data_IF_260275044899
#
_entry.id   IF_260275044899
#
_cell.length_a   1.000
_cell.length_b   1.000
_cell.length_c   1.000
_cell.angle_alpha   90.00
_cell.angle_beta   90.00
_cell.angle_gamma   90.00
#
_symmetry.space_group_name_H-M   'P 1'
#
loop_
_entity.id
_entity.type
_entity.pdbx_description
1 polymer ?
#
# COMPACT_ATOMS: atom_id res chain seq x y z
N UNK A 1 1.76 2.21 19.04
CA UNK A 1 2.73 2.02 18.30
C UNK A 1 3.86 3.72 17.93
N UNK A 2 4.82 2.93 17.57
CA UNK A 2 5.71 4.37 17.45
C UNK A 2 5.34 4.98 15.73
N UNK A 3 5.85 5.85 15.21
CA UNK A 3 5.34 6.80 13.72
C UNK A 3 6.22 5.32 13.13
N UNK A 4 7.31 4.99 13.43
CA UNK A 4 7.70 4.31 12.40
C UNK A 4 7.00 2.77 12.22
N UNK A 5 6.99 2.27 13.60
CA UNK A 5 6.36 1.17 13.46
C UNK A 5 4.57 1.11 12.84
N UNK A 6 4.42 2.91 12.90
CA UNK A 6 2.71 2.95 11.55
C UNK A 6 3.41 2.48 10.34
N UNK A 7 4.61 3.07 9.91
CA UNK A 7 4.72 3.50 8.50
C UNK A 7 4.81 1.92 8.07
N UNK A 8 5.88 1.33 8.99
CA UNK A 8 5.99 -0.57 8.52
C UNK A 8 4.87 -1.11 8.53
N UNK A 9 4.09 -0.83 9.55
CA UNK A 9 2.46 -1.44 8.71
C UNK A 9 2.10 -1.03 7.78
N UNK A 10 2.03 0.09 7.40
CA UNK A 10 1.81 0.66 6.18
C UNK A 10 2.02 -0.10 5.21
N UNK A 11 3.65 -0.15 5.44
CA UNK A 11 4.32 -0.56 3.99
C UNK A 11 3.53 -2.27 3.61
N UNK A 12 3.69 -2.74 5.10
CA UNK A 12 3.11 -4.39 5.24
C UNK A 12 1.80 -4.28 4.23
N UNK A 13 0.81 -3.57 4.94
CA UNK A 13 -0.24 -3.82 4.15
C UNK A 13 -0.36 -3.26 2.44
N UNK A 14 0.09 -2.11 1.91
CA UNK A 14 0.40 -2.12 0.93
C UNK A 14 1.27 -3.15 -0.02
N UNK A 15 1.83 -4.07 0.09
CA UNK A 15 2.51 -4.80 0.23
C UNK A 15 1.96 -6.33 -0.05
N UNK A 16 1.03 -6.36 0.80
CA UNK A 16 0.45 -7.37 1.31
C UNK A 16 -0.82 -7.66 -0.15
N UNK A 17 -1.46 -6.14 -0.17
CA UNK A 17 -2.61 -5.74 -0.87
C UNK A 17 -1.88 -5.68 -2.42
N UNK A 18 -0.87 -5.04 -3.04
CA UNK A 18 -0.07 -5.59 -4.07
C UNK A 18 0.03 -6.67 -4.73
N UNK A 19 0.48 -7.61 -3.79
CA UNK A 19 0.76 -9.39 -3.84
C UNK A 19 -0.73 -9.81 -4.17
N UNK A 20 -2.02 -9.85 -3.26
CA UNK A 20 -3.71 -10.48 -3.42
C UNK A 20 -3.93 -9.72 -4.67
N UNK A 21 -3.66 -8.45 -4.87
CA UNK A 21 -3.98 -7.42 -5.80
C UNK A 21 -3.50 -8.67 -7.35
N UNK A 22 -2.38 -9.50 -7.55
CA UNK A 22 -1.78 -9.36 -8.24
C UNK A 22 -2.09 -11.24 -8.69
N UNK A 23 -2.21 -12.04 -7.70
CA UNK A 23 -2.43 -13.20 -7.31
C UNK A 23 -4.41 -13.60 -7.88
N UNK A 24 -5.34 -12.39 -7.99
CA UNK A 24 -6.50 -12.52 -7.80
C UNK A 24 -6.72 -12.92 -9.76
N UNK A 25 -6.45 -13.65 -10.44
CA UNK A 25 -7.00 -14.11 -11.71
C UNK A 25 -8.37 -13.85 -12.10
N UNK A 26 -8.45 -12.98 -13.17
CA UNK A 26 -10.38 -12.98 -13.50
C UNK A 26 -10.16 -13.33 -15.09
N UNK A 27 -10.36 -14.55 -14.54
CA UNK A 27 -11.36 -15.40 -15.73
C UNK A 27 -12.50 -15.84 -15.23
N UNK A 28 -13.99 -16.13 -15.96
CA UNK A 28 -14.84 -16.51 -15.27
C UNK A 28 -14.78 -18.74 -15.15
N UNK A 29 -14.78 -18.34 -13.76
CA UNK A 29 -15.12 -20.30 -13.56
C UNK A 29 -13.52 -20.27 -12.33
N UNK A 30 -12.46 -19.65 -12.37
CA UNK A 30 -11.47 -19.61 -11.82
C UNK A 30 -11.09 -18.57 -10.82
N UNK A 31 -11.47 -17.68 -9.95
CA UNK A 31 -11.48 -17.09 -8.68
C UNK A 31 -10.28 -17.48 -7.99
N UNK A 32 -9.09 -17.28 -7.64
CA UNK A 32 -8.26 -17.94 -6.89
C UNK A 32 -7.36 -17.09 -6.10
N UNK A 33 -7.96 -17.20 -5.07
CA UNK A 33 -7.48 -16.10 -3.97
C UNK A 33 -6.08 -16.63 -2.82
N UNK A 34 -4.81 -16.02 -2.75
CA UNK A 34 -4.22 -16.82 -1.56
C UNK A 34 -4.88 -16.39 0.04
N UNK A 35 -5.75 -17.30 0.72
CA UNK A 35 -6.13 -17.10 1.71
C UNK A 35 -5.31 -16.59 2.96
N UNK A 36 -4.31 -17.54 3.00
CA UNK A 36 -2.98 -17.17 3.99
C UNK A 36 -3.08 -15.73 4.30
N UNK A 37 -2.32 -15.15 2.91
CA UNK A 37 -2.08 -13.85 2.30
C UNK A 37 -3.38 -12.65 3.12
N UNK A 38 -4.68 -13.43 2.71
CA UNK A 38 -5.96 -12.38 3.47
C UNK A 38 -6.29 -12.36 4.58
N UNK A 39 -5.72 -13.73 5.20
CA UNK A 39 -5.95 -13.57 6.66
C UNK A 39 -5.01 -12.49 7.16
N UNK A 40 -3.34 -12.36 6.58
CA UNK A 40 -2.77 -11.60 7.19
C UNK A 40 -2.98 -9.76 7.20
N UNK A 41 -3.94 -9.93 5.59
CA UNK A 41 -4.17 -8.38 5.69
C UNK A 41 -5.50 -8.08 6.64
N UNK A 42 -6.37 -9.52 6.60
CA UNK A 42 -7.49 -8.75 7.60
C UNK A 42 -6.75 -8.73 9.24
N UNK A 43 -5.69 -9.67 10.00
CA UNK A 43 -5.32 -9.30 10.70
C UNK A 43 -5.00 -7.64 11.37
N UNK A 44 -4.67 -7.34 10.17
CA UNK A 44 -4.66 -5.43 10.43
C UNK A 44 -6.32 -4.69 10.16
N UNK A 45 -7.17 -4.83 10.37
CA UNK A 45 -8.44 -4.75 10.17
C UNK A 45 -9.05 -5.02 12.05
N UNK A 46 -9.92 -4.31 12.24
CA UNK A 46 -11.09 -4.27 13.20
C UNK A 46 -12.29 -5.45 12.91
N UNK A 47 -11.95 -6.02 11.55
CA UNK A 47 -13.00 -7.78 11.37
C UNK A 47 -12.52 -8.69 12.51
N UNK A 48 -13.56 -9.21 13.30
CA UNK A 48 -13.91 -10.31 14.38
C UNK A 48 -13.61 -11.20 13.48
N UNK A 49 -12.78 -12.56 13.24
CA UNK A 49 -12.79 -13.97 12.92
C UNK A 49 -13.85 -14.32 13.28
N UNK A 50 -14.78 -15.72 13.21
CA UNK A 50 -15.74 -16.32 13.73
C UNK A 50 -15.69 -17.35 12.36
N UNK A 51 -16.06 -19.06 12.74
CA UNK A 51 -15.96 -20.04 12.24
C UNK A 51 -17.52 -20.37 12.38
N UNK A 52 -18.22 -20.12 11.54
CA UNK A 52 -19.58 -20.81 11.23
C UNK A 52 -20.17 -21.62 10.25
N UNK A 53 -20.64 -22.78 10.77
CA UNK A 53 -21.14 -23.84 9.59
C UNK A 53 -19.50 -24.27 8.65
N UNK A 54 -18.58 -24.40 8.66
CA UNK A 54 -17.49 -24.75 7.95
C UNK A 54 -17.37 -23.49 7.11
N UNK A 55 -17.33 -22.25 7.28
CA UNK A 55 -17.15 -20.99 6.80
C UNK A 55 -16.66 -20.42 7.47
N UNK A 56 -15.15 -19.79 6.96
CA UNK A 56 -14.82 -18.53 7.62
C UNK A 56 -15.20 -17.55 7.49
N UNK A 57 -15.93 -16.99 8.28
CA UNK A 57 -16.46 -15.83 8.55
C UNK A 57 -15.13 -14.42 9.63
N UNK A 58 -15.36 -12.82 8.62
CA UNK A 58 -14.95 -12.10 8.93
C UNK A 58 -16.05 -11.37 9.34
N UNK A 59 -16.32 -10.44 11.05
CA UNK A 59 -17.75 -9.88 10.97
C UNK A 59 -17.35 -8.12 11.90
N UNK A 60 -17.71 -7.32 11.56
CA UNK A 60 -18.05 -6.02 12.23
C UNK A 60 -18.93 -5.40 12.99
N UNK A 61 -19.38 -4.49 13.35
CA UNK A 61 -21.05 -3.61 13.60
C UNK A 61 -21.01 -2.94 12.15
N UNK A 62 -22.53 -3.18 11.46
CA UNK A 62 -22.85 -2.26 10.77
C UNK A 62 -24.07 -1.23 10.81
N UNK A 63 -24.92 -0.33 10.14
CA UNK A 63 -25.68 0.33 10.19
C UNK A 63 -27.27 -0.53 10.92
N UNK A 64 -27.56 0.36 11.80
CA UNK A 64 -29.35 -0.39 11.81
C UNK A 64 -29.41 -2.25 12.60
N UNK A 65 -27.96 -2.41 13.50
CA UNK A 65 -27.80 -3.61 14.20
C UNK A 65 -27.59 -5.10 13.27
N UNK A 66 -26.99 -4.54 11.74
CA UNK A 66 -26.26 -5.58 11.02
C UNK A 66 -25.22 -5.73 10.73
N UNK A 67 -24.66 -6.68 10.43
CA UNK A 67 -23.27 -6.60 10.35
C UNK A 67 -22.60 -6.26 9.04
N UNK A 68 -21.05 -5.83 8.92
CA UNK A 68 -20.55 -6.27 7.51
C UNK A 68 -20.19 -7.60 8.02
N UNK A 69 -20.18 -8.85 7.06
CA UNK A 69 -19.48 -9.72 7.18
C UNK A 69 -19.07 -10.01 5.58
N UNK A 70 -17.75 -10.37 6.30
CA UNK A 70 -16.72 -10.50 4.70
C UNK A 70 -16.92 -12.37 5.01
N UNK A 71 -16.97 -13.04 3.68
CA UNK A 71 -16.34 -14.41 3.90
C UNK A 71 -15.37 -14.95 3.24
N UNK A 72 -14.41 -15.61 3.67
CA UNK A 72 -12.98 -15.91 3.41
C UNK A 72 -13.59 -17.24 2.37
N UNK A 73 -13.86 -17.00 1.36
CA UNK A 73 -13.80 -18.16 0.10
C UNK A 73 -13.11 -17.45 -1.24
N UNK A 74 -12.88 -18.32 -2.01
CA UNK A 74 -12.47 -17.50 -3.46
C UNK A 74 -13.18 -16.14 -3.99
N UNK A 75 -14.37 -15.98 -3.91
CA UNK A 75 -15.08 -14.83 -3.97
C UNK A 75 -14.72 -13.57 -3.15
N UNK A 76 -14.69 -13.52 -2.11
CA UNK A 76 -13.81 -12.51 -1.16
C UNK A 76 -15.75 -11.96 -0.43
N UNK A 77 -16.56 -12.23 -0.81
CA UNK A 77 -17.90 -11.24 -1.05
C UNK A 77 -17.83 -11.05 0.59
N UNK A 78 -18.32 -9.53 0.83
CA UNK A 78 -18.72 -8.81 1.83
C UNK A 78 -20.39 -8.57 1.30
N UNK A 79 -20.90 -8.81 2.85
CA UNK A 79 -21.98 -8.69 2.63
C UNK A 79 -22.86 -7.54 4.05
N UNK A 80 -24.19 -6.42 3.97
CA UNK A 80 -24.48 -6.07 5.04
C UNK A 80 -26.01 -6.87 5.26
N UNK A 81 -25.72 -7.48 6.41
CA UNK A 81 -26.57 -8.41 6.50
C UNK A 81 -26.63 -9.16 7.98
N UNK A 82 -27.37 -10.60 8.61
CA UNK A 82 -26.62 -11.15 9.70
C UNK A 82 -26.00 -12.41 9.35
N UNK A 83 -25.15 -13.17 10.20
CA UNK A 83 -24.32 -14.52 9.96
C UNK A 83 -25.31 -15.54 9.76
N UNK A 84 -26.53 -15.79 10.32
CA UNK A 84 -27.17 -16.16 10.01
C UNK A 84 -28.29 -16.06 8.33
N UNK A 85 -28.21 -15.37 7.63
CA UNK A 85 -28.56 -14.58 6.37
C UNK A 85 -27.24 -15.47 5.86
N UNK A 86 -26.34 -15.58 5.90
CA UNK A 86 -24.91 -15.54 4.82
C UNK A 86 -25.04 -17.14 5.26
N UNK A 87 -24.98 -17.56 6.21
CA UNK A 87 -24.74 -19.19 6.23
C UNK A 87 -26.20 -19.66 5.41
N UNK A 88 -27.17 -19.26 5.79
CA UNK A 88 -28.45 -19.49 5.10
C UNK A 88 -28.23 -19.45 3.55
N UNK A 89 -27.14 -18.43 3.22
CA UNK A 89 -27.05 -18.37 1.29
C UNK A 89 -25.74 -19.20 0.98
N UNK A 90 -24.70 -19.89 1.86
CA UNK A 90 -23.45 -19.81 1.48
C UNK A 90 -23.47 -21.67 1.72
N UNK A 91 -23.80 -22.03 2.98
CA UNK A 91 -23.73 -23.30 3.30
C UNK A 91 -25.19 -23.58 3.97
N UNK A 92 -26.29 -23.98 3.56
CA UNK A 92 -27.22 -23.87 3.97
C UNK A 92 -27.60 -25.62 4.34
N UNK A 93 -28.38 -25.46 5.63
CA UNK A 93 -28.83 -26.96 5.93
C UNK A 93 -29.55 -27.36 5.21
N UNK A 94 -29.79 -29.20 5.19
CA UNK A 94 -30.69 -29.72 3.83
C UNK A 94 -31.80 -29.23 4.03
N UNK A 95 -32.38 -29.15 5.53
CA UNK A 95 -33.99 -28.63 5.86
C UNK A 95 -34.52 -27.34 5.37
N UNK A 96 -33.19 -26.51 5.15
CA UNK A 96 -33.29 -24.70 5.51
C UNK A 96 -33.69 -25.02 3.34
N UNK A 97 -33.65 -25.82 2.72
CA UNK A 97 -33.96 -25.62 1.43
C UNK A 97 -35.01 -26.13 1.06
N UNK A 98 -35.99 -26.65 2.04
CA UNK A 98 -37.44 -27.18 1.44
C UNK A 98 -38.30 -25.91 1.53
N UNK A 99 -38.30 -24.83 2.06
CA UNK A 99 -38.69 -23.80 2.12
C UNK A 99 -38.59 -22.77 1.21
N UNK A 100 -39.73 -22.64 -0.44
CA UNK A 100 -39.74 -22.04 -1.19
C UNK A 100 -39.07 -20.50 -1.09
N UNK A 101 -39.26 -19.63 0.29
CA UNK A 101 -38.99 -18.54 0.71
C UNK A 101 -37.45 -18.65 1.08
N UNK A 102 -36.33 -19.64 1.60
CA UNK A 102 -35.70 -19.66 1.89
C UNK A 102 -34.79 -19.64 0.03
N UNK A 103 -35.26 -20.49 -0.45
CA UNK A 103 -34.80 -20.73 -1.91
C UNK A 103 -34.61 -19.84 -2.52
N UNK A 104 -35.51 -19.21 -2.92
CA UNK A 104 -35.26 -17.91 -3.50
C UNK A 104 -34.31 -16.28 -3.12
N UNK A 105 -34.12 -16.70 -1.42
CA UNK A 105 -33.28 -15.73 -0.51
C UNK A 105 -31.40 -16.52 -1.40
N UNK A 106 -31.14 -17.96 -1.12
CA UNK A 106 -30.44 -18.65 -1.73
C UNK A 106 -30.01 -17.99 -3.07
N UNK A 107 -31.00 -17.93 -4.28
CA UNK A 107 -30.99 -17.76 -5.10
C UNK A 107 -30.91 -16.43 -5.51
N UNK A 108 -31.15 -15.39 -4.75
CA UNK A 108 -31.01 -13.57 -5.16
C UNK A 108 -29.91 -13.01 -4.01
N UNK A 109 -28.50 -12.76 -4.11
CA UNK A 109 -27.73 -11.94 -3.12
C UNK A 109 -27.74 -10.96 -3.55
N UNK A 110 -28.11 -10.21 -4.63
CA UNK A 110 -27.91 -8.78 -5.12
C UNK A 110 -28.53 -8.13 -3.71
N UNK A 111 -29.50 -8.66 -2.90
CA UNK A 111 -30.17 -7.72 -2.07
C UNK A 111 -29.21 -7.28 -0.79
N UNK A 112 -27.97 -8.37 -0.41
CA UNK A 112 -27.44 -7.79 1.01
C UNK A 112 -25.86 -8.00 0.43
N UNK A 113 -25.30 -8.36 -1.15
CA UNK A 113 -23.87 -8.54 -1.54
C UNK A 113 -24.11 -6.89 -1.81
N UNK A 114 -22.53 -6.47 -1.32
CA UNK A 114 -21.48 -5.28 -1.21
C UNK A 114 -20.60 -5.02 -2.63
N UNK A 115 -20.05 -5.86 -2.20
CA UNK A 115 -18.80 -5.97 -2.94
C UNK A 115 -18.13 -7.60 -3.21
N UNK A 116 -17.45 -7.84 -4.28
CA UNK A 116 -16.57 -9.22 -4.41
C UNK A 116 -15.45 -8.85 -4.57
N UNK A 117 -14.29 -10.12 -4.41
CA UNK A 117 -12.90 -10.02 -5.21
C UNK A 117 -12.09 -8.70 -5.22
N UNK A 118 -11.37 -8.19 -6.47
CA UNK A 118 -10.92 -6.97 -6.00
C UNK A 118 -11.23 -6.07 -5.19
N UNK A 119 -13.22 -5.78 -5.59
CA UNK A 119 -13.24 -4.35 -4.77
C UNK A 119 -13.40 -4.74 -3.12
N UNK A 120 -13.56 -5.88 -2.97
CA UNK A 120 -13.63 -6.70 -1.58
C UNK A 120 -11.93 -6.23 -1.15
N UNK A 121 -11.23 -7.05 -1.71
CA UNK A 121 -9.59 -6.73 -1.35
C UNK A 121 -9.22 -5.36 -0.89
N UNK A 122 -9.70 -4.54 -2.00
CA UNK A 122 -9.41 -2.54 -1.71
C UNK A 122 -10.28 -2.39 -0.71
N UNK A 123 -11.27 -2.71 -0.45
CA UNK A 123 -11.89 -1.75 0.55
C UNK A 123 -11.61 -3.19 2.49
N UNK A 124 -10.43 -3.85 2.58
CA UNK A 124 -10.25 -4.54 3.30
C UNK A 124 -8.88 -3.50 3.65
N UNK A 125 -8.16 -3.30 2.51
CA UNK A 125 -6.90 -2.65 2.45
C UNK A 125 -7.10 -1.07 3.03
N UNK A 126 -8.04 -0.75 2.57
CA UNK A 126 -9.15 1.10 3.47
C UNK A 126 -8.69 1.10 4.11
N UNK A 127 -9.51 0.08 4.80
CA UNK A 127 -10.39 -0.24 5.91
C UNK A 127 -8.61 -0.60 7.14
N UNK A 128 -7.69 -1.48 6.57
CA UNK A 128 -6.41 -1.44 7.67
C UNK A 128 -5.55 -0.43 7.62
N UNK A 129 -5.95 0.60 6.34
CA UNK A 129 -4.73 2.17 6.39
C UNK A 129 -5.59 3.08 7.36
N UNK A 130 -6.69 2.96 7.05
CA UNK A 130 -7.61 3.49 8.25
C UNK A 130 -7.17 3.99 10.08
N UNK A 131 -6.90 2.55 10.21
CA UNK A 131 -6.70 2.11 11.77
C UNK A 131 -5.24 2.53 12.12
N UNK A 132 -4.45 2.63 10.93
CA UNK A 132 -3.26 3.53 11.07
C UNK A 132 -2.83 4.64 11.54
N UNK A 133 -2.19 5.21 12.63
CA UNK A 133 -1.89 6.53 12.79
C UNK A 133 -0.73 6.91 12.34
N UNK A 134 -0.68 8.07 11.13
CA UNK A 134 0.16 8.58 9.91
C UNK A 134 0.92 9.88 10.54
N UNK A 135 0.17 10.40 11.41
CA UNK A 135 0.60 11.50 12.23
C UNK A 135 1.91 11.36 12.30
N UNK A 136 2.75 12.50 11.85
CA UNK A 136 4.38 12.59 12.24
C UNK A 136 4.66 13.96 12.80
N UNK A 137 5.56 14.49 13.91
CA UNK A 137 6.67 15.27 14.24
C UNK A 137 7.56 15.54 13.59
N UNK A 138 8.36 16.74 13.70
CA UNK A 138 9.72 16.76 13.53
C UNK A 138 10.62 16.26 13.96
N UNK A 139 10.54 15.64 15.04
CA UNK A 139 11.32 14.65 16.55
C UNK A 139 11.43 13.33 16.12
N UNK A 140 9.97 12.85 14.90
CA UNK A 140 9.64 11.33 14.64
C UNK A 140 10.35 11.42 13.18
N UNK A 141 10.47 12.17 12.42
CA UNK A 141 11.33 12.35 11.09
C UNK A 141 13.03 12.56 11.96
N UNK A 142 13.13 13.06 12.65
CA UNK A 142 14.89 13.20 12.71
C UNK A 142 15.17 12.20 13.78
N UNK A 143 14.44 11.13 14.16
CA UNK A 143 15.36 9.90 14.90
C UNK A 143 14.69 9.07 13.31
N UNK A 144 14.24 9.37 12.45
CA UNK A 144 14.23 8.32 10.61
C UNK A 144 15.58 8.73 10.24
N UNK A 145 16.40 10.29 10.13
CA UNK A 145 17.41 10.75 9.70
C UNK A 145 18.46 9.89 10.15
N UNK A 146 18.52 10.02 11.78
CA UNK A 146 19.52 9.33 12.31
C UNK A 146 19.60 8.21 11.85
N UNK A 147 18.87 6.99 12.37
CA UNK A 147 18.94 5.74 11.82
C UNK A 147 19.41 5.59 10.20
N UNK A 148 18.83 6.50 9.90
CA UNK A 148 19.41 6.01 7.66
C UNK A 148 21.05 6.68 7.76
N UNK A 149 21.29 7.87 8.48
CA UNK A 149 23.05 8.17 8.69
C UNK A 149 23.57 6.47 9.34
N UNK A 150 23.27 6.07 9.98
CA UNK A 150 23.64 5.10 11.00
C UNK A 150 23.75 4.35 9.91
N UNK A 151 22.70 3.84 9.17
CA UNK A 151 22.50 2.84 8.14
C UNK A 151 23.99 2.90 7.11
N UNK A 152 23.91 4.04 6.83
CA UNK A 152 25.10 4.42 5.52
C UNK A 152 26.34 4.13 6.41
N UNK A 153 26.63 4.97 7.86
CA UNK A 153 27.90 4.65 8.43
C UNK A 153 28.38 3.04 8.50
N UNK A 154 28.14 2.55 8.79
CA UNK A 154 27.83 0.73 8.99
C UNK A 154 27.52 -0.29 7.72
N UNK A 155 27.38 0.85 6.73
CA UNK A 155 27.20 -0.13 5.08
C UNK A 155 26.88 -1.13 5.56
N UNK A 156 25.33 -0.95 5.96
CA UNK A 156 24.37 -1.86 6.01
C UNK A 156 22.90 -1.53 4.99
N UNK A 157 23.26 -2.65 3.98
CA UNK A 157 22.23 -2.45 3.16
C UNK A 157 20.75 -2.80 3.29
N UNK A 158 20.18 -3.70 4.20
CA UNK A 158 19.17 -3.86 4.99
C UNK A 158 18.55 -2.63 5.89
N UNK A 159 19.38 -1.60 6.50
CA UNK A 159 18.67 -0.26 7.33
C UNK A 159 18.90 0.49 6.41
N UNK A 160 19.46 0.96 5.13
CA UNK A 160 19.76 1.98 4.29
C UNK A 160 18.20 1.43 2.97
N UNK A 161 17.99 0.42 2.71
CA UNK A 161 16.79 -0.05 2.49
C UNK A 161 15.71 0.41 3.27
N UNK A 162 15.41 -0.19 4.48
CA UNK A 162 14.67 0.10 5.26
C UNK A 162 14.04 1.42 5.29
N UNK A 163 15.14 2.28 5.75
CA UNK A 163 15.12 3.97 6.08
C UNK A 163 14.61 4.39 4.39
N UNK A 164 15.16 3.88 3.11
CA UNK A 164 14.39 4.53 1.72
C UNK A 164 12.98 4.10 1.94
N UNK A 165 12.65 3.14 2.23
CA UNK A 165 11.31 2.59 2.28
C UNK A 165 10.68 3.56 3.05
N UNK A 166 10.78 3.78 4.06
CA UNK A 166 10.33 5.04 5.48
C UNK A 166 10.13 6.14 4.69
N UNK A 167 10.95 6.76 3.74
CA UNK A 167 11.22 8.15 3.54
C UNK A 167 10.18 8.01 2.37
N UNK A 168 10.54 6.88 1.43
CA UNK A 168 9.83 6.88 0.39
C UNK A 168 8.04 6.89 0.36
N UNK A 169 7.65 5.88 1.50
CA UNK A 169 6.21 6.43 2.03
C UNK A 169 5.99 7.44 2.11
N UNK A 170 6.36 8.36 2.93
CA UNK A 170 6.20 9.36 3.59
C UNK A 170 6.27 10.24 2.24
N UNK A 171 7.09 10.24 1.22
CA UNK A 171 7.10 11.55 0.03
C UNK A 171 6.76 11.17 -0.87
N UNK A 172 5.85 10.19 -1.09
CA UNK A 172 5.52 9.20 -2.21
C UNK A 172 6.42 8.84 -3.45
N UNK A 173 7.41 8.31 -3.20
CA UNK A 173 8.24 8.06 -4.28
C UNK A 173 7.87 6.71 -4.80
N UNK A 174 8.36 6.12 -5.74
CA UNK A 174 7.97 5.07 -6.80
C UNK A 174 9.00 4.43 -7.41
N UNK A 175 9.31 3.28 -7.61
CA UNK A 175 10.28 2.42 -8.09
C UNK A 175 10.03 2.52 -9.63
N UNK A 176 11.14 3.20 -10.58
CA UNK A 176 10.64 3.01 -11.87
C UNK A 176 11.33 2.51 -12.84
N UNK A 177 11.67 1.86 -13.94
CA UNK A 177 12.39 0.99 -14.75
C UNK A 177 12.66 1.97 -15.99
N UNK A 178 13.85 2.33 -15.95
CA UNK A 178 14.69 2.43 -17.22
C UNK A 178 15.34 1.45 -18.71
N UNK A 179 15.24 1.26 -19.26
CA UNK A 179 15.18 0.11 -20.03
C UNK A 179 16.81 0.28 -20.11
N UNK A 180 17.97 0.66 -18.72
CA UNK A 180 18.80 0.13 -18.99
C UNK A 180 19.53 -0.69 -17.83
N UNK A 181 20.01 -2.05 -18.19
CA UNK A 181 20.10 -2.86 -17.35
C UNK A 181 21.26 -2.89 -16.55
N UNK A 182 21.18 -2.38 -15.14
CA UNK A 182 22.19 -2.10 -14.18
C UNK A 182 21.51 -3.13 -13.32
N UNK A 183 22.19 -4.67 -12.64
CA UNK A 183 21.26 -5.28 -12.08
C UNK A 183 20.71 -4.51 -10.67
N UNK A 184 22.10 -4.04 -10.23
CA UNK A 184 22.02 -3.99 -8.65
C UNK A 184 21.67 -2.32 -8.48
N UNK A 185 21.35 -1.43 -9.18
CA UNK A 185 21.06 0.29 -9.31
C UNK A 185 19.51 -0.14 -9.14
N UNK A 186 19.02 0.79 -8.35
CA UNK A 186 17.73 0.97 -8.26
C UNK A 186 17.36 2.00 -8.37
N UNK A 187 16.39 2.41 -8.87
CA UNK A 187 15.67 4.45 -9.14
C UNK A 187 14.59 4.40 -9.05
N UNK A 188 13.89 5.32 -8.09
CA UNK A 188 13.07 5.74 -7.44
C UNK A 188 12.86 7.44 -7.96
N UNK A 189 11.65 8.07 -8.54
CA UNK A 189 11.13 8.96 -8.54
C UNK A 189 9.88 9.25 -7.78
N UNK A 190 9.83 10.58 -7.24
CA UNK A 190 8.72 11.11 -6.33
C UNK A 190 7.62 11.86 -7.65
N UNK A 191 6.24 10.91 -7.39
CA UNK A 191 5.34 11.99 -8.16
C UNK A 191 4.78 12.96 -7.83
N UNK A 192 4.35 14.00 -8.64
CA UNK A 192 4.02 15.54 -8.49
C UNK A 192 2.55 15.05 -8.81
N UNK A 193 1.88 15.18 -7.79
CA UNK A 193 -0.19 15.24 -7.53
C UNK A 193 -0.14 16.47 -8.37
N UNK A 194 -0.89 17.07 -9.43
CA UNK A 194 -1.06 17.67 -9.96
C UNK A 194 -0.80 18.54 -11.45
N UNK A 195 -1.76 18.42 -12.61
CA UNK A 195 -1.08 19.59 -13.44
C UNK A 195 -1.43 19.26 -14.97
N UNK A 196 -1.31 17.69 -15.42
CA UNK A 196 -1.31 17.74 -16.62
C UNK A 196 -1.47 16.29 -17.14
N UNK A 197 -1.74 15.65 -18.73
CA UNK A 197 -2.30 14.68 -19.48
C UNK A 197 -1.37 13.43 -18.63
N UNK A 198 0.22 13.99 -18.41
CA UNK A 198 1.69 13.29 -18.15
C UNK A 198 1.67 13.49 -16.68
N UNK A 199 1.92 12.20 -16.37
CA UNK A 199 2.69 12.51 -14.84
C UNK A 199 4.20 13.10 -14.83
N UNK A 200 4.57 14.11 -13.91
CA UNK A 200 5.97 14.94 -14.19
C UNK A 200 6.46 14.01 -12.76
N UNK A 201 7.33 13.64 -12.96
CA UNK A 201 8.39 12.82 -11.38
C UNK A 201 9.16 13.76 -11.00
N UNK A 202 9.65 13.81 -10.14
CA UNK A 202 10.64 14.89 -9.62
C UNK A 202 11.74 14.33 -8.72
N UNK A 203 12.74 14.98 -8.67
CA UNK A 203 13.94 13.92 -7.38
C UNK A 203 14.06 12.67 -7.91
N UNK A 204 15.65 12.11 -8.88
CA UNK A 204 15.57 10.92 -9.11
C UNK A 204 16.61 10.62 -7.68
N UNK A 205 16.08 9.60 -7.18
CA UNK A 205 17.44 8.43 -6.24
C UNK A 205 17.69 7.25 -6.93
N UNK A 206 18.92 7.62 -6.49
CA UNK A 206 19.87 6.00 -7.83
C UNK A 206 20.52 5.34 -6.31
N UNK A 207 20.05 4.08 -6.25
CA UNK A 207 20.61 3.45 -5.15
C UNK A 207 21.27 2.20 -5.46
N UNK A 208 22.62 2.09 -5.63
CA UNK A 208 23.71 1.11 -5.98
C UNK A 208 23.65 0.34 -4.83
N UNK A 209 22.88 -1.17 -4.93
CA UNK A 209 23.24 -2.13 -3.65
C UNK A 209 24.03 -2.93 -3.62
N UNK A 210 25.29 -2.94 -4.79
CA UNK A 210 26.30 -3.65 -4.73
C UNK A 210 27.51 -2.41 -3.89
N UNK A 211 27.53 -1.50 -4.61
CA UNK A 211 28.64 -0.33 -3.93
C UNK A 211 28.14 0.32 -2.72
N UNK A 212 26.77 0.00 -2.51
CA UNK A 212 25.81 0.46 -1.29
C UNK A 212 26.11 2.35 -1.23
N UNK A 213 25.64 2.40 -2.41
CA UNK A 213 26.35 4.41 -2.90
C UNK A 213 24.51 4.95 -2.89
N UNK A 214 24.44 5.71 -2.38
CA UNK A 214 23.22 6.39 -2.98
C UNK A 214 23.37 8.31 -3.26
N UNK A 215 22.67 8.18 -4.13
CA UNK A 215 22.50 9.24 -4.97
C UNK A 215 21.76 9.65 -5.30
N UNK A 216 21.60 11.56 -5.34
CA UNK A 216 20.12 11.19 -5.93
C UNK A 216 20.39 12.99 -6.86
N UNK A 217 19.71 13.42 -7.96
CA UNK A 217 18.90 14.08 -9.06
C UNK A 217 18.49 15.14 -8.54
N UNK A 218 18.19 15.99 -7.96
CA UNK A 218 16.94 17.20 -8.11
C UNK A 218 16.76 17.52 -9.27
N UNK A 219 15.37 18.30 -9.00
CA UNK A 219 14.38 18.31 -10.58
C UNK A 219 13.52 17.68 -11.04
N UNK A 220 13.50 17.79 -12.38
CA UNK A 220 12.31 17.42 -13.16
C UNK A 220 13.34 15.70 -13.58
N UNK A 221 12.46 14.96 -13.89
CA UNK A 221 12.77 13.69 -14.35
C UNK A 221 11.59 13.12 -14.86
N UNK A 222 11.59 12.55 -16.53
CA UNK A 222 10.79 11.47 -17.01
C UNK A 222 11.15 10.32 -17.31
N UNK A 223 11.15 9.11 -17.30
CA UNK A 223 11.49 7.90 -17.71
C UNK A 223 11.11 7.84 -19.37
N UNK A 224 10.39 9.02 -19.70
CA UNK A 224 9.75 8.57 -21.37
C UNK A 224 10.80 9.94 -21.96
N UNK A 225 11.50 10.35 -21.11
CA UNK A 225 12.62 11.60 -21.98
C UNK A 225 14.07 10.82 -22.33
N UNK A 226 13.92 11.13 -23.65
CA UNK A 226 15.34 10.89 -23.93
C UNK A 226 16.46 11.35 -23.44
N UNK A 227 16.57 12.84 -23.42
CA UNK A 227 17.38 13.38 -22.39
C UNK A 227 17.58 13.21 -20.95
N UNK A 228 16.64 12.66 -20.39
CA UNK A 228 16.67 11.93 -18.81
C UNK A 228 17.31 10.68 -18.90
N UNK A 229 16.89 9.75 -19.81
CA UNK A 229 17.40 8.53 -20.57
C UNK A 229 18.94 8.80 -20.38
N UNK A 230 19.33 9.82 -21.10
CA UNK A 230 20.85 9.80 -21.39
C UNK A 230 21.23 10.31 -20.26
N UNK A 231 20.78 10.87 -19.60
CA UNK A 231 21.72 11.58 -18.47
C UNK A 231 21.88 10.40 -17.73
N UNK A 232 21.07 9.85 -17.20
CA UNK A 232 21.07 7.88 -15.99
C UNK A 232 22.03 7.32 -16.94
N UNK A 233 22.63 6.92 -18.73
CA UNK A 233 23.28 6.26 -18.98
C UNK A 233 24.78 7.13 -18.69
N UNK A 234 24.98 8.25 -18.87
CA UNK A 234 26.09 9.23 -18.41
C UNK A 234 26.76 9.32 -17.02
N UNK A 235 25.40 8.78 -16.32
CA UNK A 235 26.05 8.34 -14.93
C UNK A 235 26.20 7.38 -14.55
N UNK A 236 25.84 6.30 -15.25
CA UNK A 236 26.59 5.08 -15.16
C UNK A 236 27.96 4.92 -15.10
N UNK A 237 28.63 5.87 -16.71
CA UNK A 237 29.30 5.83 -17.29
C UNK A 237 30.34 6.12 -16.48
N UNK A 238 30.11 7.20 -15.29
CA UNK A 238 30.89 7.91 -14.50
C UNK A 238 31.11 9.61 -15.11
N UNK A 239 30.69 9.41 -16.16
CA UNK A 239 30.76 10.84 -16.89
C UNK A 239 29.39 12.35 -16.39
N UNK A 240 28.63 11.97 -15.63
CA UNK A 240 27.62 12.37 -14.53
C UNK A 240 27.90 12.85 -13.43
N UNK A 241 27.88 13.33 -12.39
CA UNK A 241 27.81 13.13 -10.97
C UNK A 241 26.33 13.75 -10.56
N UNK A 242 25.75 12.75 -9.53
CA UNK A 242 24.81 13.18 -8.79
C UNK A 242 24.33 14.66 -7.81
N UNK A 243 23.74 15.56 -7.43
CA UNK A 243 23.37 16.55 -7.02
C UNK A 243 23.99 16.81 -5.45
N UNK A 244 23.51 15.17 -5.00
CA UNK A 244 23.61 14.86 -3.50
C UNK A 244 24.06 13.57 -3.23
N UNK A 245 24.64 13.28 -2.42
CA UNK A 245 24.98 11.47 -2.37
C UNK A 245 25.27 11.27 -0.62
N UNK A 246 25.27 10.28 -0.53
CA UNK A 246 25.42 9.37 0.75
C UNK A 246 24.21 10.11 1.97
N UNK A 247 24.82 10.25 3.11
CA UNK A 247 23.52 10.80 4.17
C UNK A 247 23.18 12.15 3.38
N UNK A 248 23.33 12.99 2.75
CA UNK A 248 22.93 14.46 2.80
C UNK A 248 21.88 13.93 1.52
N UNK A 249 21.41 12.88 0.42
CA UNK A 249 20.27 12.53 0.41
C UNK A 249 19.36 12.44 1.51
N UNK A 250 19.56 11.49 2.44
CA UNK A 250 18.67 11.36 3.71
C UNK A 250 18.20 13.01 4.34
N UNK A 251 19.12 13.41 4.66
CA UNK A 251 19.06 15.14 4.90
C UNK A 251 18.16 15.72 3.65
N UNK A 252 18.47 15.31 2.60
CA UNK A 252 17.25 16.42 1.73
C UNK A 252 15.85 15.66 1.48
N UNK A 253 15.60 13.84 2.06
CA UNK A 253 14.53 13.90 2.24
C UNK A 253 13.56 13.86 3.01
N UNK A 254 14.49 14.37 4.65
CA UNK A 254 14.01 14.98 5.66
C UNK A 254 13.44 16.23 5.50
N UNK A 255 14.23 16.97 4.66
CA UNK A 255 13.86 18.60 4.62
C UNK A 255 12.30 18.14 3.71
N UNK A 256 12.36 17.40 2.52
CA UNK A 256 11.02 17.54 1.97
C UNK A 256 9.79 16.90 2.67
N UNK A 257 10.13 16.40 3.83
CA UNK A 257 9.15 15.12 4.34
C UNK A 257 8.11 16.06 5.48
N UNK A 258 9.82 17.46 6.23
CA UNK A 258 9.04 18.83 7.00
C UNK A 258 8.17 19.37 5.77
N UNK A 259 8.54 20.17 4.75
CA UNK A 259 8.06 21.06 3.82
C UNK A 259 6.26 20.20 3.55
N UNK A 260 6.77 19.12 3.58
CA UNK A 260 4.69 18.08 2.87
C UNK A 260 4.17 18.57 4.39
N UNK A 261 5.10 18.54 5.71
CA UNK A 261 3.79 18.37 7.09
C UNK A 261 3.78 19.59 6.90
N UNK A 262 4.60 20.62 6.82
CA UNK A 262 3.64 22.21 6.87
C UNK A 262 3.22 22.41 5.93
N UNK A 263 2.75 21.91 4.82
CA UNK A 263 1.92 22.35 3.23
C UNK A 263 0.70 21.46 4.06
N UNK A 264 0.79 20.67 4.58
CA UNK A 264 -0.83 19.79 4.90
C UNK A 264 -1.24 20.62 6.15
N UNK A 265 -0.22 21.56 7.37
CA UNK A 265 -0.95 22.16 8.46
C UNK A 265 -2.00 23.33 7.58
N UNK A 266 -0.66 24.29 6.82
CA UNK A 266 -1.35 25.46 6.41
C UNK A 266 -2.28 25.22 5.15
N UNK A 267 -2.43 24.06 4.67
CA UNK A 267 -3.89 23.94 3.86
C UNK A 267 -4.65 23.62 4.59
N UNK A 268 -5.47 23.48 5.55
CA UNK A 268 -6.44 23.17 5.93
C UNK A 268 -6.59 24.13 6.63
N UNK A 269 -5.63 25.46 6.93
CA UNK A 269 -6.57 26.85 7.29
C UNK A 269 -7.04 27.06 6.45
N UNK A 270 -7.25 27.10 4.92
CA UNK A 270 -7.75 27.65 4.04
C UNK A 270 -9.02 27.28 3.54
N UNK A 271 -9.50 26.21 3.91
CA UNK A 271 -10.62 25.72 3.90
C UNK A 271 -11.63 25.90 5.21
N UNK A 272 -12.02 26.78 5.17
CA UNK A 272 -13.05 27.27 6.15
C UNK A 272 -14.12 28.53 5.48
N UNK A 273 -14.96 28.62 5.38
CA UNK A 273 -15.89 30.17 4.85
C UNK A 273 -16.64 30.36 5.92
#
# INVERSE_FOLDING_TARGET
MSFKDNLKTRIKADGLFGQLASTIKEPPGKRWMDKALTHELLAMTDFEYKKVSGLDLYTRPFEGGTLEVLVLDNELPIYHTTISDVVLRKAPYWQQMFSIRNIKKIMNHHDVLVTTGKESLKRIHENALALIDLTYTRNDLASLLEEARQGIDKKSITQIRESLDLFFTILDFQPVSVGVQEKDLKLFVRARAGGGAMPVFKHLVLFDEETMQLDLKKGTFSPQSDMDLVWVIQYIKGEKKADLQGPDVFAFLYELALEKAEAHQHGVDQETP
#
